data_IF_966254435421
#
_entry.id   IF_966254435421
#
_cell.length_a   1.000
_cell.length_b   1.000
_cell.length_c   1.000
_cell.angle_alpha   90.00
_cell.angle_beta   90.00
_cell.angle_gamma   90.00
#
_symmetry.space_group_name_H-M   'P 1'
#
loop_
_entity.id
_entity.type
_entity.pdbx_description
1 polymer ?
#
# COMPACT_ATOMS: atom_id res chain seq x y z
N UNK A 1 -4.54 38.53 -10.34
CA UNK A 1 -4.66 37.12 -9.41
C UNK A 1 -3.72 36.02 -10.10
N UNK A 2 -2.35 35.74 -9.43
CA UNK A 2 -2.19 34.22 -10.48
C UNK A 2 -2.84 33.18 -10.33
N UNK A 3 -3.16 32.87 -11.73
CA UNK A 3 -3.89 31.43 -11.67
C UNK A 3 -2.92 30.41 -12.63
N UNK A 4 -2.51 29.27 -11.77
CA UNK A 4 -2.00 28.28 -12.09
C UNK A 4 -2.30 28.05 -13.20
N UNK A 5 -1.47 28.02 -14.50
CA UNK A 5 -1.67 27.03 -15.71
C UNK A 5 -1.80 25.84 -15.31
N UNK A 6 -0.80 25.45 -14.94
CA UNK A 6 -0.09 24.01 -14.77
C UNK A 6 -0.09 23.14 -13.51
N UNK A 7 -0.72 21.86 -13.54
CA UNK A 7 -0.35 21.02 -12.16
C UNK A 7 0.68 20.89 -11.77
N UNK A 8 1.28 21.06 -10.21
CA UNK A 8 2.76 21.01 -9.80
C UNK A 8 3.09 19.91 -10.15
N UNK A 9 4.68 19.59 -10.90
CA UNK A 9 5.00 18.77 -10.87
C UNK A 9 5.19 18.20 -9.64
N UNK A 10 5.06 16.52 -9.86
CA UNK A 10 4.67 16.05 -8.95
C UNK A 10 6.72 15.88 -8.34
N UNK A 11 7.57 16.13 -7.19
CA UNK A 11 8.74 16.41 -7.45
C UNK A 11 9.01 14.65 -6.28
N UNK A 12 9.20 13.92 -7.17
CA UNK A 12 9.12 12.45 -6.12
C UNK A 12 10.93 12.27 -5.82
N UNK A 13 10.81 12.89 -4.77
CA UNK A 13 12.78 12.29 -4.62
C UNK A 13 12.83 10.62 -4.37
N UNK A 14 14.00 10.19 -4.97
CA UNK A 14 13.97 9.23 -5.26
C UNK A 14 15.04 9.01 -3.57
N UNK A 15 14.53 8.27 -2.66
CA UNK A 15 15.52 7.91 -1.44
C UNK A 15 15.62 7.13 -1.62
N UNK A 16 17.03 6.80 -1.37
CA UNK A 16 17.62 5.21 -1.20
C UNK A 16 17.29 4.68 0.24
N UNK A 17 16.62 3.28 -0.32
CA UNK A 17 16.03 2.97 0.76
C UNK A 17 16.93 1.42 1.05
N UNK A 18 18.28 1.25 1.17
CA UNK A 18 19.10 0.47 1.26
C UNK A 18 19.63 0.47 3.19
N UNK A 19 18.95 -0.59 3.85
CA UNK A 19 19.00 -0.81 4.62
C UNK A 19 20.15 -2.19 5.46
N UNK A 20 21.42 -1.77 5.82
CA UNK A 20 21.88 -2.93 6.56
C UNK A 20 21.41 -3.05 7.60
N UNK A 21 20.61 -4.55 7.56
CA UNK A 21 19.95 -5.21 8.47
C UNK A 21 18.76 -5.03 9.02
N UNK A 22 18.05 -6.33 8.90
CA UNK A 22 16.48 -5.92 8.99
C UNK A 22 15.68 -5.61 10.24
N UNK A 23 15.54 -3.86 9.92
CA UNK A 23 14.88 -3.32 10.73
C UNK A 23 13.48 -2.82 9.96
N UNK A 24 12.26 -3.67 9.76
CA UNK A 24 11.30 -2.98 9.26
C UNK A 24 10.88 -1.70 8.90
N UNK A 25 11.11 -1.03 8.22
CA UNK A 25 10.52 0.56 8.08
C UNK A 25 9.69 0.29 6.75
N UNK A 26 8.85 1.08 7.44
CA UNK A 26 7.54 1.08 6.34
C UNK A 26 7.33 3.04 6.45
N UNK A 27 7.23 3.62 4.83
CA UNK A 27 6.77 5.08 4.57
C UNK A 27 5.31 4.68 4.71
N UNK A 28 4.91 5.59 5.66
CA UNK A 28 3.32 5.91 5.76
C UNK A 28 2.59 7.04 5.13
N UNK A 29 2.14 7.31 3.81
CA UNK A 29 1.23 8.40 3.36
C UNK A 29 -0.03 8.88 3.63
N UNK A 30 -0.34 9.90 3.93
CA UNK A 30 -1.90 10.32 3.73
C UNK A 30 -2.36 10.22 2.10
N UNK A 31 -3.57 10.01 2.02
CA UNK A 31 -4.60 9.62 0.72
C UNK A 31 -5.40 10.87 0.75
N UNK A 32 -6.25 12.08 0.43
CA UNK A 32 -6.89 12.57 0.55
C UNK A 32 -8.46 11.84 0.37
N UNK A 33 -8.21 11.14 -0.42
CA UNK A 33 -9.99 10.48 -1.32
C UNK A 33 -9.47 9.35 -2.13
N UNK A 34 -10.00 8.42 -1.90
CA UNK A 34 -10.30 7.16 -2.94
C UNK A 34 -11.25 6.17 -2.92
N UNK A 35 -12.08 5.85 -4.03
CA UNK A 35 -13.20 4.93 -4.09
C UNK A 35 -14.46 5.77 -3.43
N UNK A 36 -15.77 4.96 -3.29
CA UNK A 36 -16.41 5.18 -2.65
C UNK A 36 -16.58 5.26 -1.38
N UNK A 37 -17.67 6.13 -0.40
CA UNK A 37 -17.75 5.62 0.57
C UNK A 37 -18.41 4.15 1.32
N UNK A 38 -18.70 3.80 0.47
CA UNK A 38 -19.06 2.47 0.88
C UNK A 38 -18.37 1.44 1.35
N UNK A 39 -16.86 2.08 0.78
CA UNK A 39 -15.69 1.72 1.43
C UNK A 39 -14.58 1.82 2.22
N UNK A 40 -15.08 3.17 2.72
CA UNK A 40 -14.31 3.83 3.63
C UNK A 40 -13.19 3.36 4.62
N UNK A 41 -12.24 3.49 5.01
CA UNK A 41 -11.49 2.91 5.73
C UNK A 41 -10.32 2.13 4.46
N UNK A 42 -9.46 3.34 3.60
CA UNK A 42 -9.02 2.82 2.92
C UNK A 42 -7.60 2.58 3.24
N UNK A 43 -6.95 1.48 3.18
CA UNK A 43 -5.28 1.22 3.46
C UNK A 43 -5.02 0.64 2.03
N UNK A 44 -3.39 1.14 1.45
CA UNK A 44 -3.38 0.41 0.50
C UNK A 44 -1.36 -0.07 0.85
N UNK A 45 -1.54 -0.78 0.90
CA UNK A 45 -0.01 -1.81 0.99
C UNK A 45 0.87 -2.21 0.07
N UNK A 46 2.01 -1.52 -0.52
CA UNK A 46 2.42 -1.69 -1.49
C UNK A 46 3.99 -2.76 -0.65
N UNK A 47 3.96 -4.05 -0.97
CA UNK A 47 5.85 -4.58 -0.87
C UNK A 47 6.48 -4.33 -1.78
N UNK A 48 7.58 -3.76 -1.55
CA UNK A 48 8.57 -3.73 -2.76
C UNK A 48 8.94 -5.08 -3.34
N UNK A 49 9.21 -5.27 -4.55
CA UNK A 49 9.92 -6.21 -5.30
C UNK A 49 11.23 -6.64 -4.50
N UNK A 50 12.09 -5.84 -3.85
CA UNK A 50 13.32 -6.12 -3.11
C UNK A 50 13.03 -6.98 -1.77
N UNK A 51 11.74 -7.16 -1.41
CA UNK A 51 11.14 -7.81 -0.17
C UNK A 51 11.27 -9.30 -0.39
N UNK A 52 11.84 -9.99 -1.27
CA UNK A 52 12.22 -11.21 -1.74
C UNK A 52 11.55 -12.44 -0.86
N UNK A 53 12.05 -12.04 0.12
CA UNK A 53 11.36 -13.26 1.47
C UNK A 53 9.64 -13.42 1.68
N UNK A 54 9.08 -12.02 1.65
CA UNK A 54 7.73 -11.89 1.27
C UNK A 54 7.04 -12.40 0.02
N UNK A 55 6.19 -13.70 -0.02
CA UNK A 55 5.05 -14.04 -0.73
C UNK A 55 4.48 -12.88 -1.86
N UNK A 56 4.05 -11.38 -1.20
CA UNK A 56 3.37 -10.29 -1.63
C UNK A 56 4.48 -9.89 -2.11
N UNK A 57 5.64 -9.84 -2.12
CA UNK A 57 6.64 -8.72 -3.09
C UNK A 57 6.51 -9.07 -4.58
N UNK A 58 6.46 -7.11 -4.72
CA UNK A 58 6.38 -6.52 -5.97
C UNK A 58 4.30 -6.60 -6.14
N UNK A 59 4.03 -6.60 -5.19
CA UNK A 59 2.45 -6.61 -5.18
C UNK A 59 1.96 -5.72 -3.91
N UNK A 60 0.91 -4.72 -4.60
CA UNK A 60 0.08 -4.17 -4.03
C UNK A 60 -1.43 -4.75 -3.37
N UNK A 61 -1.76 -4.67 -2.44
CA UNK A 61 -2.92 -5.18 -1.51
C UNK A 61 -3.83 -3.65 -1.18
N UNK A 62 -4.77 -3.69 -1.59
CA UNK A 62 -6.04 -2.62 -1.37
C UNK A 62 -6.96 -3.16 -0.42
N UNK A 63 -6.80 -2.37 0.64
CA UNK A 63 -8.07 -3.15 1.64
C UNK A 63 -9.08 -1.97 1.99
N UNK A 64 -10.65 -1.73 2.23
CA UNK A 64 -11.55 -1.28 2.71
C UNK A 64 -12.36 -1.49 4.14
N UNK A 65 -13.17 -0.60 4.67
CA UNK A 65 -13.66 -0.71 5.88
C UNK A 65 -13.12 -1.03 6.91
N UNK A 66 -11.44 -0.35 6.76
CA UNK A 66 -10.84 -0.82 7.94
C UNK A 66 -10.78 0.15 8.91
N UNK A 67 -11.20 -0.56 9.72
CA UNK A 67 -11.13 0.19 11.29
C UNK A 67 -9.42 0.28 11.73
N UNK A 68 -9.70 0.92 12.85
CA UNK A 68 -8.58 0.79 14.26
C UNK A 68 -7.95 -0.69 14.81
N UNK A 69 -8.76 -1.67 14.72
CA UNK A 69 -9.10 -2.55 15.52
C UNK A 69 -8.52 -3.46 14.52
N UNK A 70 -8.43 -3.10 13.26
CA UNK A 70 -7.52 -4.21 12.18
C UNK A 70 -6.05 -3.99 11.39
N UNK A 71 -5.89 -2.78 12.50
CA UNK A 71 -4.29 -2.34 11.91
C UNK A 71 -3.23 -2.90 12.73
N UNK A 72 -3.08 -4.28 13.54
CA UNK A 72 -2.40 -4.92 13.77
C UNK A 72 -2.03 -5.91 13.24
N UNK A 73 -4.07 -6.51 12.64
CA UNK A 73 -3.76 -7.92 12.10
C UNK A 73 -3.44 -7.86 10.57
N UNK A 74 -3.48 -6.18 9.71
CA UNK A 74 -2.80 -5.99 8.62
C UNK A 74 -1.26 -6.15 8.71
N UNK A 75 -0.25 -5.31 9.70
CA UNK A 75 1.13 -5.72 10.16
C UNK A 75 1.19 -7.17 9.82
N UNK A 76 1.01 -7.63 10.56
CA UNK A 76 0.96 -9.27 11.25
C UNK A 76 1.19 -10.26 9.98
N UNK A 77 -0.35 -9.81 9.49
CA UNK A 77 -0.58 -10.76 8.05
C UNK A 77 -0.15 -10.56 6.76
N UNK A 78 -0.54 -9.24 6.54
CA UNK A 78 0.00 -8.72 5.34
C UNK A 78 1.70 -8.08 5.25
N UNK A 79 2.27 -7.40 6.13
CA UNK A 79 3.32 -6.91 5.81
C UNK A 79 4.34 -8.05 6.37
N UNK A 80 4.41 -8.52 7.26
CA UNK A 80 5.28 -10.07 7.73
C UNK A 80 4.85 -11.08 7.28
N UNK A 81 3.82 -11.60 7.32
CA UNK A 81 3.61 -12.88 6.63
C UNK A 81 3.48 -13.52 5.46
N UNK A 82 3.03 -12.24 5.01
CA UNK A 82 2.86 -11.90 3.28
C UNK A 82 2.06 -12.95 2.82
N UNK A 83 0.54 -12.33 3.73
CA UNK A 83 -1.16 -13.15 4.00
C UNK A 83 -1.84 -12.01 3.74
N UNK A 84 -3.13 -12.38 2.32
CA UNK A 84 -3.87 -11.27 2.47
C UNK A 84 -5.30 -11.85 3.22
N UNK A 85 -6.17 -10.36 3.78
CA UNK A 85 -6.78 -10.47 5.19
C UNK A 85 -8.40 -10.73 4.26
N UNK A 86 -8.97 -11.68 3.72
CA UNK A 86 -9.93 -11.65 2.41
C UNK A 86 -11.20 -11.09 2.91
N UNK A 87 -11.38 -10.84 4.24
CA UNK A 87 -12.81 -10.50 4.62
C UNK A 87 -12.21 -8.70 4.98
N UNK A 88 -11.25 -7.89 4.52
CA UNK A 88 -11.01 -6.47 4.05
C UNK A 88 -10.47 -6.17 2.37
N UNK A 89 -10.17 -7.41 1.91
CA UNK A 89 -9.93 -7.30 0.74
C UNK A 89 -10.93 -6.90 -0.42
N UNK A 90 -10.32 -5.47 -1.02
CA UNK A 90 -10.68 -5.03 -1.98
C UNK A 90 -10.26 -5.52 -3.16
N UNK A 91 -9.16 -5.77 -3.39
CA UNK A 91 -8.87 -5.75 -4.73
C UNK A 91 -6.74 -5.76 -4.53
N UNK A 92 -5.98 -6.54 -5.42
CA UNK A 92 -4.96 -5.64 -5.64
C UNK A 92 -4.06 -5.73 -6.93
N UNK A 93 -2.96 -5.73 -7.31
CA UNK A 93 -2.41 -6.10 -8.27
C UNK A 93 -0.96 -6.30 -8.55
N UNK A 94 -0.47 -7.00 -9.36
CA UNK A 94 0.77 -7.63 -9.15
C UNK A 94 1.88 -6.69 -10.19
N UNK A 95 3.33 -6.94 -10.28
CA UNK A 95 3.89 -6.63 -10.76
C UNK A 95 4.20 -6.74 -12.51
N UNK A 96 3.23 -7.37 -12.80
CA UNK A 96 2.99 -6.93 -14.23
C UNK A 96 1.50 -6.41 -14.44
N UNK A 97 1.38 -5.60 -14.02
CA UNK A 97 -0.14 -4.95 -13.85
C UNK A 97 -1.39 -5.73 -13.70
N UNK A 98 -1.55 -6.96 -13.45
CA UNK A 98 -2.59 -7.81 -13.74
C UNK A 98 -3.57 -7.96 -12.60
N UNK A 99 -4.49 -7.67 -12.28
CA UNK A 99 -5.48 -7.63 -11.21
C UNK A 99 -5.70 -8.64 -10.50
N UNK A 100 -5.56 -8.50 -9.30
CA UNK A 100 -5.76 -9.75 -8.56
C UNK A 100 -6.86 -10.06 -8.04
N UNK A 101 -7.60 -11.49 -7.97
CA UNK A 101 -8.72 -11.01 -7.15
C UNK A 101 -8.71 -12.61 -6.41
N UNK A 102 -9.80 -12.55 -5.65
CA UNK A 102 -9.72 -14.08 -4.28
C UNK A 102 -11.09 -14.21 -4.44
#
# INVERSE_FOLDING_TARGET
>A
VALLHDAPVAEAEIVDTEVEGYVPTARVGQISHIGGHKWAGNVIVYIPPSFSSNPLAGKGIWYGRVGPEHVEGIVAKTILDGKVIKELFRGGIDSDREIIRL
#
